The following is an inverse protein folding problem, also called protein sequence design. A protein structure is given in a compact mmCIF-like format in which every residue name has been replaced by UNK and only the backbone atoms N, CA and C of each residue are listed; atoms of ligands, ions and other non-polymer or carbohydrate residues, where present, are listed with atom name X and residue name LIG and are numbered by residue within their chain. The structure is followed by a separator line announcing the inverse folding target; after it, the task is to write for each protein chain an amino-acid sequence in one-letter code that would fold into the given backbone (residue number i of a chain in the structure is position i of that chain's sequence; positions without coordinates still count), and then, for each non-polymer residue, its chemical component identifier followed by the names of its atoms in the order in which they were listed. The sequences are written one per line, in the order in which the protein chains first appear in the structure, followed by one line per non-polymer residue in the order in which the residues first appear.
data_IF_215176707555
#
_entry.id   IF_215176707555
#
_cell.length_a   1.000
_cell.length_b   1.000
_cell.length_c   1.000
_cell.angle_alpha   90.00
_cell.angle_beta   90.00
_cell.angle_gamma   90.00
#
_symmetry.space_group_name_H-M   'P 1'
#
loop_
_entity.id
_entity.type
_entity.pdbx_description
1 polymer ?
#
# COMPACT_ATOMS: atom_id res chain seq x y z
N UNK A 1 58.96 -36.36 -5.25
CA UNK A 1 58.14 -35.04 -4.03
C UNK A 1 56.68 -34.84 -4.34
N UNK A 2 56.50 -35.54 -5.16
CA UNK A 2 54.72 -34.75 -5.77
C UNK A 2 54.16 -35.87 -5.22
N UNK A 3 54.17 -37.27 -5.06
CA UNK A 3 53.38 -38.13 -4.47
C UNK A 3 52.56 -37.77 -2.94
N UNK A 4 53.80 -37.22 -2.20
CA UNK A 4 53.34 -36.45 -0.44
C UNK A 4 52.54 -35.54 -0.17
N UNK A 5 52.55 -34.92 -1.68
CA UNK A 5 51.94 -33.33 -1.87
C UNK A 5 50.31 -33.85 -1.62
N UNK A 6 49.75 -34.91 -2.92
CA UNK A 6 49.04 -35.00 -3.37
C UNK A 6 47.94 -36.29 -1.97
N UNK A 7 48.50 -36.65 -1.05
CA UNK A 7 47.97 -37.70 0.15
C UNK A 7 47.72 -37.10 1.20
N UNK A 8 47.84 -35.24 1.07
CA UNK A 8 47.55 -34.39 2.05
C UNK A 8 46.43 -33.41 1.46
N UNK A 9 47.09 -33.20 0.17
CA UNK A 9 46.35 -32.25 -0.45
C UNK A 9 44.52 -32.40 -0.53
N UNK A 10 44.22 -33.54 -0.84
CA UNK A 10 42.65 -34.23 -0.95
C UNK A 10 41.88 -33.87 0.64
N UNK A 11 43.01 -34.22 1.77
CA UNK A 11 41.91 -33.96 2.88
C UNK A 11 41.98 -32.47 3.62
N UNK A 12 43.47 -31.80 3.06
CA UNK A 12 43.12 -30.16 3.35
C UNK A 12 42.17 -29.53 2.49
N UNK A 13 41.95 -29.97 1.22
CA UNK A 13 41.00 -28.94 0.15
C UNK A 13 39.39 -29.51 1.26
N UNK A 14 39.29 -30.88 1.27
CA UNK A 14 37.88 -31.39 2.16
C UNK A 14 37.47 -30.61 3.35
N UNK A 15 38.83 -29.79 3.93
CA UNK A 15 38.82 -29.84 5.12
C UNK A 15 38.48 -27.63 5.24
N UNK A 16 38.86 -27.45 4.36
CA UNK A 16 38.69 -26.20 3.75
C UNK A 16 37.07 -26.04 3.10
N UNK A 17 36.92 -26.63 2.23
CA UNK A 17 35.65 -26.47 2.13
C UNK A 17 34.64 -26.84 3.16
N UNK A 18 34.78 -27.59 4.02
CA UNK A 18 33.63 -27.94 5.10
C UNK A 18 33.70 -26.45 6.04
N UNK A 19 34.75 -26.18 5.84
CA UNK A 19 34.78 -24.89 7.14
C UNK A 19 34.23 -23.43 5.99
N UNK A 20 34.58 -23.87 4.93
CA UNK A 20 33.54 -22.57 3.99
C UNK A 20 32.14 -22.79 3.95
N UNK A 21 31.73 -23.96 4.23
CA UNK A 21 30.37 -24.63 4.55
C UNK A 21 29.65 -24.05 5.71
N UNK A 22 30.48 -24.31 6.78
CA UNK A 22 30.29 -23.79 7.89
C UNK A 22 30.11 -22.22 8.00
N UNK A 23 31.32 -21.69 7.99
CA UNK A 23 30.97 -20.38 7.70
C UNK A 23 29.94 -19.39 6.56
N UNK A 24 29.51 -20.32 5.41
CA UNK A 24 28.31 -19.99 5.06
C UNK A 24 27.05 -20.14 5.39
N UNK A 25 27.04 -21.54 6.01
CA UNK A 25 25.65 -21.72 6.86
C UNK A 25 25.65 -20.80 8.30
N UNK A 26 26.72 -20.51 8.83
CA UNK A 26 26.78 -19.50 10.11
C UNK A 26 26.29 -18.21 9.65
N UNK A 27 26.88 -17.61 8.17
CA UNK A 27 26.89 -16.32 7.84
C UNK A 27 25.36 -16.47 7.23
N UNK A 28 24.89 -17.45 6.74
CA UNK A 28 23.00 -17.31 6.24
C UNK A 28 22.42 -17.53 7.72
N UNK A 29 22.67 -18.38 8.82
CA UNK A 29 21.93 -18.12 10.45
C UNK A 29 22.07 -17.00 11.00
N UNK A 30 23.07 -16.08 10.95
CA UNK A 30 23.43 -14.85 11.56
C UNK A 30 23.20 -13.43 10.67
N UNK A 31 23.24 -13.89 9.06
CA UNK A 31 22.68 -12.34 8.22
C UNK A 31 21.73 -12.74 7.41
N UNK A 32 20.38 -12.87 8.12
CA UNK A 32 18.80 -13.47 7.28
C UNK A 32 19.30 -12.31 6.35
N UNK A 33 19.06 -12.62 4.82
CA UNK A 33 18.69 -11.80 4.08
C UNK A 33 17.48 -10.87 4.38
N UNK A 34 17.52 -9.67 5.16
CA UNK A 34 16.25 -9.24 5.82
C UNK A 34 15.87 -8.57 5.01
N UNK A 35 14.96 -9.13 4.22
CA UNK A 35 13.52 -8.65 3.22
C UNK A 35 12.50 -9.42 3.83
N UNK A 36 11.26 -8.66 3.89
CA UNK A 36 10.44 -8.71 5.05
C UNK A 36 9.82 -10.49 4.82
N UNK A 37 10.08 -11.20 5.84
CA UNK A 37 9.00 -11.96 6.07
C UNK A 37 9.44 -12.47 7.92
N UNK A 38 8.42 -12.53 8.91
CA UNK A 38 8.36 -12.59 9.76
C UNK A 38 7.95 -14.16 9.51
N UNK A 39 9.08 -14.92 9.90
CA UNK A 39 8.94 -16.13 10.44
C UNK A 39 8.02 -17.43 9.95
N UNK A 40 8.88 -18.58 9.30
CA UNK A 40 8.52 -19.51 9.02
C UNK A 40 8.67 -20.57 10.27
N UNK A 41 7.92 -20.91 11.36
CA UNK A 41 8.31 -21.90 12.25
C UNK A 41 6.98 -22.89 12.06
N UNK A 42 7.47 -24.21 11.61
CA UNK A 42 7.14 -25.23 12.01
C UNK A 42 6.16 -25.45 13.30
N UNK A 43 4.69 -25.17 12.94
CA UNK A 43 3.88 -25.51 14.57
C UNK A 43 2.58 -26.22 14.07
N UNK A 44 2.51 -27.29 14.42
CA UNK A 44 1.13 -27.48 14.66
C UNK A 44 -0.32 -27.57 14.55
N UNK A 45 -1.23 -27.87 14.01
CA UNK A 45 -2.57 -27.00 14.28
C UNK A 45 -2.62 -26.89 15.54
N UNK A 46 -2.78 -25.37 16.19
CA UNK A 46 -3.71 -25.02 17.18
C UNK A 46 -4.47 -23.95 16.68
N UNK A 47 -6.07 -24.12 16.29
CA UNK A 47 -6.50 -22.64 15.70
C UNK A 47 -6.64 -21.51 17.02
N UNK A 48 -5.96 -20.81 16.94
CA UNK A 48 -5.65 -19.44 17.85
C UNK A 48 -4.62 -18.46 17.22
N UNK A 49 -4.18 -18.09 16.22
CA UNK A 49 -3.36 -17.25 15.80
C UNK A 49 -3.65 -15.92 15.39
N UNK A 50 -3.77 -14.63 16.05
CA UNK A 50 -3.87 -13.28 15.85
C UNK A 50 -2.70 -12.51 15.55
N UNK A 51 -1.83 -13.86 15.03
CA UNK A 51 -0.25 -13.34 14.17
C UNK A 51 -0.31 -12.89 13.01
N UNK A 52 -1.28 -12.85 12.21
CA UNK A 52 -0.93 -12.15 10.60
C UNK A 52 -1.82 -10.90 10.62
N UNK A 53 -1.71 -9.87 11.83
CA UNK A 53 -3.05 -8.98 12.08
C UNK A 53 -1.98 -7.89 11.76
N UNK A 54 -1.31 -7.08 10.47
CA UNK A 54 -0.46 -5.78 10.67
C UNK A 54 -1.28 -4.73 11.15
N UNK A 55 -0.16 -4.27 12.54
CA UNK A 55 -0.70 -2.84 13.11
C UNK A 55 -1.25 -1.83 12.63
N UNK A 56 -2.56 -0.80 13.28
CA UNK A 56 -2.93 -0.35 13.15
C UNK A 56 -2.62 1.13 12.39
N UNK A 57 -1.06 1.59 12.65
CA UNK A 57 -0.45 2.63 12.47
C UNK A 57 0.19 1.93 10.71
N UNK A 58 0.83 0.53 10.63
CA UNK A 58 1.10 0.22 9.40
C UNK A 58 -0.01 -0.16 8.71
N UNK A 59 -0.88 -0.12 8.89
CA UNK A 59 -2.01 0.01 7.51
C UNK A 59 -2.30 1.62 7.25
N UNK A 60 -2.54 2.62 8.00
CA UNK A 60 -2.79 3.89 7.63
C UNK A 60 -1.54 4.79 7.71
N UNK A 61 0.09 3.70 7.51
CA UNK A 61 1.02 4.74 7.36
C UNK A 61 1.04 5.81 5.82
N UNK A 62 1.75 6.19 5.64
CA UNK A 62 2.08 7.20 4.15
C UNK A 62 2.30 5.81 3.83
N UNK A 63 3.10 6.07 1.99
CA UNK A 63 2.63 5.15 0.97
C UNK A 63 4.02 5.45 -0.20
N UNK A 64 4.03 6.52 0.21
CA UNK A 64 5.98 7.03 -0.57
C UNK A 64 6.75 8.10 0.15
N UNK A 65 7.44 7.96 -0.27
CA UNK A 65 8.76 9.40 0.24
C UNK A 65 9.46 9.87 -0.88
N UNK A 66 9.43 11.36 -1.25
CA UNK A 66 9.52 12.10 -2.12
C UNK A 66 10.79 13.04 -1.28
N UNK A 67 11.90 12.92 -1.79
CA UNK A 67 12.98 13.84 -1.42
C UNK A 67 13.80 15.12 -2.12
N UNK A 68 13.23 16.27 -1.93
CA UNK A 68 13.63 17.80 -2.01
C UNK A 68 15.15 18.18 -2.02
N UNK A 69 16.00 18.33 -3.07
CA UNK A 69 17.62 18.77 -2.43
C UNK A 69 17.49 20.19 -2.26
N UNK A 70 18.80 20.59 -2.32
CA UNK A 70 19.16 21.69 -2.09
C UNK A 70 18.91 22.66 -3.17
N UNK A 71 18.63 22.51 -4.52
CA UNK A 71 18.65 23.06 -5.60
C UNK A 71 17.07 22.94 -6.23
N UNK A 72 16.24 22.22 -5.19
CA UNK A 72 14.56 21.76 -5.24
C UNK A 72 14.02 20.56 -6.30
N UNK A 73 15.30 19.83 -6.91
CA UNK A 73 15.53 18.52 -7.88
C UNK A 73 14.61 17.99 -6.73
N UNK A 74 13.34 16.82 -7.32
CA UNK A 74 12.56 15.97 -6.38
C UNK A 74 12.98 14.18 -6.88
N UNK A 75 13.36 13.69 -5.68
CA UNK A 75 13.64 12.41 -6.01
C UNK A 75 12.11 11.31 -5.23
N UNK A 76 11.85 10.31 -6.26
CA UNK A 76 11.11 9.33 -5.31
C UNK A 76 11.75 8.64 -4.99
N UNK A 77 11.62 8.11 -3.71
CA UNK A 77 12.60 7.09 -3.41
C UNK A 77 11.95 5.88 -2.85
N UNK A 78 12.60 4.33 -2.99
CA UNK A 78 11.96 3.41 -2.86
C UNK A 78 13.52 2.29 -2.13
N UNK A 79 13.14 1.32 -1.93
CA UNK A 79 14.44 0.69 -1.15
C UNK A 79 13.71 -1.10 -1.46
N UNK A 80 14.24 -1.70 -2.24
CA UNK A 80 14.10 -2.92 -1.72
C UNK A 80 14.20 -3.85 -0.21
N UNK A 81 15.68 -3.49 -0.29
CA UNK A 81 15.88 -4.17 1.29
C UNK A 81 15.27 -3.38 2.30
N UNK A 82 15.27 -1.89 2.54
CA UNK A 82 14.53 -1.17 3.51
C UNK A 82 13.26 -0.52 3.81
N UNK A 83 12.25 -0.40 4.54
CA UNK A 83 11.12 0.10 4.83
C UNK A 83 11.40 1.33 5.24
N UNK A 84 11.37 2.54 4.05
CA UNK A 84 12.09 3.83 4.11
C UNK A 84 11.23 4.33 5.09
N UNK A 85 9.50 4.51 4.70
CA UNK A 85 8.55 4.82 5.22
C UNK A 85 8.21 4.59 6.92
N UNK A 86 8.02 3.38 6.91
CA UNK A 86 8.11 2.66 8.69
C UNK A 86 9.43 3.45 9.63
N UNK A 87 10.35 3.36 8.32
CA UNK A 87 11.39 4.04 9.61
C UNK A 87 11.20 5.20 9.70
N UNK A 88 10.59 6.00 8.71
CA UNK A 88 10.48 7.55 8.84
C UNK A 88 9.42 7.69 10.02
N UNK A 89 8.14 7.10 9.99
CA UNK A 89 7.29 7.32 11.04
C UNK A 89 7.44 6.94 12.12
N UNK A 90 8.63 5.64 12.09
CA UNK A 90 9.09 5.37 13.88
C UNK A 90 9.87 6.72 14.25
N UNK A 91 10.41 7.30 13.50
CA UNK A 91 11.46 8.15 13.90
C UNK A 91 10.15 9.71 14.20
N UNK A 92 9.14 10.35 13.52
CA UNK A 92 8.43 10.57 13.96
C UNK A 92 7.28 10.98 15.10
N UNK A 93 7.11 9.10 15.44
CA UNK A 93 6.73 8.99 16.29
C UNK A 93 7.72 9.25 17.70
N UNK A 94 8.47 9.57 18.11
CA UNK A 94 9.69 10.01 19.19
C UNK A 94 9.78 11.27 19.38
N UNK A 95 9.36 12.08 18.26
CA UNK A 95 9.59 13.58 17.98
C UNK A 95 8.50 14.21 18.47
N UNK A 96 8.30 15.39 19.64
CA UNK A 96 7.78 15.70 20.03
C UNK A 96 7.10 16.74 19.29
N UNK A 97 5.31 17.15 19.20
CA UNK A 97 5.13 17.68 17.99
C UNK A 97 3.84 18.98 18.91
N UNK A 98 4.26 20.23 19.00
CA UNK A 98 3.22 21.23 19.47
C UNK A 98 2.71 22.27 18.46
N UNK A 99 1.35 22.43 19.19
CA UNK A 99 0.95 23.47 18.36
C UNK A 99 0.30 23.66 16.58
N UNK A 100 -0.23 22.19 16.45
CA UNK A 100 -0.59 22.16 15.19
C UNK A 100 -1.77 23.25 14.66
N UNK A 101 -0.91 24.36 13.78
CA UNK A 101 -1.96 25.53 13.74
C UNK A 101 -2.13 25.46 12.06
N UNK A 102 -3.29 25.93 11.66
CA UNK A 102 -3.26 26.28 9.90
C UNK A 102 -2.61 27.47 9.87
N UNK A 103 -1.35 27.60 8.68
CA UNK A 103 -1.28 29.15 8.86
C UNK A 103 -1.34 29.25 7.10
N UNK A 104 -2.03 28.39 6.24
CA UNK A 104 -2.86 28.65 4.81
C UNK A 104 -3.44 28.00 4.38
N UNK A 105 -4.33 28.68 3.72
CA UNK A 105 -5.86 28.26 2.84
C UNK A 105 -6.25 28.59 1.86
N UNK A 106 -6.27 27.96 0.77
CA UNK A 106 -6.67 28.59 -0.83
C UNK A 106 -5.56 29.65 -1.19
N UNK A 107 -4.28 29.01 -0.87
CA UNK A 107 -3.18 29.92 -1.65
C UNK A 107 -2.14 28.41 -2.20
N UNK A 108 -2.48 28.22 -3.58
CA UNK A 108 -1.91 27.87 -4.23
C UNK A 108 -0.04 27.82 -4.34
N UNK A 109 0.35 28.59 -4.72
CA UNK A 109 1.75 29.30 -4.77
C UNK A 109 2.37 28.52 -3.41
N UNK A 110 2.17 29.62 -2.14
CA UNK A 110 1.93 28.90 -0.96
C UNK A 110 2.62 27.40 -0.54
N UNK A 111 1.70 26.60 -1.12
CA UNK A 111 1.45 25.38 -1.03
C UNK A 111 2.63 24.36 -1.97
N UNK A 112 2.49 24.95 -3.05
CA UNK A 112 4.03 24.07 -3.44
C UNK A 112 4.55 24.73 -2.66
N UNK A 113 5.09 26.04 -3.06
CA UNK A 113 6.42 25.93 -2.19
C UNK A 113 6.77 25.82 -0.89
N UNK A 114 5.95 25.01 0.37
CA UNK A 114 6.47 24.05 0.79
C UNK A 114 6.47 22.57 0.61
N UNK A 115 5.84 22.21 -0.75
CA UNK A 115 6.17 20.90 -1.45
C UNK A 115 7.92 21.08 -2.10
N UNK A 116 8.34 21.72 -2.72
CA UNK A 116 9.07 22.20 -2.83
C UNK A 116 10.36 22.44 -2.41
N UNK A 117 10.06 22.79 -0.46
CA UNK A 117 11.45 23.16 -0.10
C UNK A 117 12.05 22.80 -0.30
N UNK A 118 13.50 23.17 -0.24
CA UNK A 118 15.15 23.09 -0.33
C UNK A 118 14.88 21.45 0.75
N UNK A 119 16.08 20.83 0.68
CA UNK A 119 16.32 19.90 1.91
C UNK A 119 14.95 19.33 2.76
N UNK A 120 14.32 19.00 2.26
CA UNK A 120 12.65 18.17 2.66
C UNK A 120 12.23 16.64 2.53
N UNK A 121 12.01 16.17 2.94
CA UNK A 121 10.99 14.89 2.76
C UNK A 121 9.54 14.98 2.99
N UNK A 122 9.13 14.71 1.92
CA UNK A 122 7.43 14.70 1.45
C UNK A 122 7.19 12.83 1.87
N UNK A 123 6.40 12.65 2.92
CA UNK A 123 6.33 11.86 2.94
C UNK A 123 4.44 11.61 2.40
N UNK A 124 3.92 10.77 1.29
CA UNK A 124 2.26 11.45 0.90
C UNK A 124 1.62 9.89 0.84
N UNK A 125 0.31 10.47 1.61
CA UNK A 125 -1.12 9.90 0.81
C UNK A 125 -1.31 9.44 -0.34
N UNK A 126 -2.34 8.27 -1.18
CA UNK A 126 -3.05 8.17 -2.09
C UNK A 126 -3.81 9.28 -1.88
N UNK A 127 -4.43 8.87 -0.91
CA UNK A 127 -5.53 10.04 -0.62
C UNK A 127 -5.81 10.84 0.57
N UNK A 128 -6.82 11.34 0.95
CA UNK A 128 -6.72 12.45 2.21
C UNK A 128 -6.60 10.96 3.58
N UNK A 129 -6.13 11.81 4.61
CA UNK A 129 -5.98 10.75 5.75
C UNK A 129 -6.40 11.38 6.87
N UNK A 130 -7.82 10.77 7.40
CA UNK A 130 -8.43 11.60 8.69
C UNK A 130 -7.08 12.06 9.64
N UNK A 131 -7.04 13.37 10.44
CA UNK A 131 -6.05 13.71 11.10
C UNK A 131 -6.06 12.45 12.89
N UNK A 132 -7.67 12.36 13.10
CA UNK A 132 -7.28 11.49 14.50
C UNK A 132 -6.72 10.19 14.33
N UNK A 133 -6.61 9.68 12.76
CA UNK A 133 -6.49 8.17 12.62
C UNK A 133 -4.62 8.95 12.62
N UNK A 134 -4.07 9.84 11.83
CA UNK A 134 -3.26 10.10 12.02
C UNK A 134 -2.12 10.11 12.99
N UNK A 135 -3.21 10.97 13.99
CA UNK A 135 -2.36 11.18 15.04
C UNK A 135 -1.94 9.51 15.72
N UNK A 136 -2.79 8.77 15.87
CA UNK A 136 -2.60 7.11 16.04
C UNK A 136 -1.02 6.51 15.55
N UNK A 137 -1.26 6.85 14.18
CA UNK A 137 0.11 6.75 13.81
C UNK A 137 1.12 7.03 13.99
N UNK A 138 1.08 8.50 14.13
CA UNK A 138 2.47 9.23 15.13
C UNK A 138 2.64 9.58 16.46
N UNK A 139 1.09 8.81 17.23
CA UNK A 139 1.65 9.34 18.57
C UNK A 139 1.31 9.98 19.01
N UNK A 140 0.48 11.23 18.72
CA UNK A 140 0.56 13.04 19.00
C UNK A 140 -1.30 12.89 18.80
N UNK A 141 -1.97 11.89 19.42
CA UNK A 141 -3.62 11.64 19.11
C UNK A 141 -4.15 13.37 20.28
N UNK A 142 -3.74 13.57 20.98
CA UNK A 142 -3.94 14.82 21.24
C UNK A 142 -4.15 16.12 20.29
N UNK A 143 -3.00 16.54 19.81
CA UNK A 143 -2.92 17.20 19.02
C UNK A 143 -3.31 17.10 17.78
N UNK A 144 -4.02 15.85 17.24
CA UNK A 144 -4.68 15.62 15.78
C UNK A 144 -6.31 15.03 16.35
N UNK A 145 -6.59 16.15 17.43
CA UNK A 145 -8.13 15.26 18.19
C UNK A 145 -9.10 15.90 17.03
N UNK A 146 -8.89 16.87 15.97
CA UNK A 146 -10.00 17.57 15.09
C UNK A 146 -9.93 16.99 14.11
N UNK A 147 -11.43 17.31 13.20
CA UNK A 147 -11.58 16.65 11.89
C UNK A 147 -10.90 16.99 10.56
N UNK A 148 -9.73 17.69 10.80
CA UNK A 148 -9.00 17.74 9.38
C UNK A 148 -8.59 16.68 8.93
N UNK A 149 -8.57 16.59 7.20
CA UNK A 149 -7.66 15.60 6.48
C UNK A 149 -6.47 16.04 6.16
N UNK A 150 -5.54 15.24 6.20
CA UNK A 150 -3.77 15.55 5.23
C UNK A 150 -3.64 14.54 4.28
N UNK A 151 -3.36 14.94 3.46
CA UNK A 151 -2.57 13.94 1.98
C UNK A 151 -0.80 14.16 2.02
N UNK A 152 -0.09 14.93 3.37
CA UNK A 152 1.13 14.73 2.76
C UNK A 152 2.08 15.34 4.17
N UNK A 153 2.71 15.23 4.52
CA UNK A 153 3.57 15.26 5.66
C UNK A 153 4.94 15.71 5.04
N UNK A 154 5.57 16.96 5.14
CA UNK A 154 6.22 17.72 4.50
C UNK A 154 7.73 18.02 6.14
N UNK A 155 8.48 17.11 5.99
CA UNK A 155 9.53 17.04 6.74
C UNK A 155 11.12 17.65 6.42
N UNK A 156 11.36 19.28 6.97
CA UNK A 156 12.89 19.76 6.61
C UNK A 156 13.54 19.38 7.79
N UNK A 157 14.80 18.55 6.71
CA UNK A 157 15.55 18.44 7.22
C UNK A 157 17.02 19.31 7.28
N UNK A 158 16.88 20.45 7.42
CA UNK A 158 18.02 21.88 7.49
C UNK A 158 17.65 22.13 8.92
N UNK A 159 17.24 21.75 10.16
CA UNK A 159 16.75 22.36 11.30
C UNK A 159 16.06 23.31 11.49
N UNK A 160 14.66 23.36 10.93
CA UNK A 160 13.80 24.48 10.73
C UNK A 160 12.89 24.16 12.02
N UNK A 161 12.92 23.04 13.46
CA UNK A 161 12.44 23.34 14.62
C UNK A 161 10.36 22.75 13.91
N UNK A 162 9.93 22.44 12.72
CA UNK A 162 8.72 22.28 12.30
C UNK A 162 8.76 20.97 11.39
N UNK A 163 7.23 20.67 11.54
CA UNK A 163 7.23 19.80 10.37
C UNK A 163 5.56 20.62 9.83
N UNK A 164 5.51 20.50 8.21
CA UNK A 164 4.00 20.81 7.79
C UNK A 164 3.10 19.45 7.46
N UNK A 165 1.78 19.63 7.88
CA UNK A 165 0.83 18.64 7.29
C UNK A 165 0.04 19.73 6.28
N UNK A 166 0.04 18.85 4.94
CA UNK A 166 -0.91 19.71 3.77
C UNK A 166 -2.06 18.94 3.66
N UNK A 167 -3.24 19.78 3.18
CA UNK A 167 -4.45 18.94 2.56
C UNK A 167 -4.42 19.80 1.03
N UNK A 168 -4.18 18.65 0.38
CA UNK A 168 -4.67 18.52 -1.20
C UNK A 168 -5.93 19.55 -1.18
N UNK A 169 -7.23 19.40 -1.07
CA UNK A 169 -8.17 20.09 -0.78
C UNK A 169 -8.36 21.57 -0.31
N UNK A 170 -8.71 22.38 -0.89
CA UNK A 170 -8.28 23.76 -0.85
C UNK A 170 -6.82 24.05 -0.30
N UNK A 171 -5.86 23.56 -0.73
CA UNK A 171 -4.48 24.04 -0.71
C UNK A 171 -4.36 24.54 0.86
N UNK A 172 -4.54 23.57 1.95
CA UNK A 172 -4.64 24.05 3.56
C UNK A 172 -3.14 23.30 3.62
N UNK A 173 -2.29 24.36 5.11
CA UNK A 173 -1.23 24.10 5.07
C UNK A 173 -1.33 24.42 6.66
N UNK A 174 -0.73 22.91 7.24
CA UNK A 174 -0.63 23.06 8.87
C UNK A 174 0.68 22.98 9.32
N UNK A 175 0.93 23.70 10.26
CA UNK A 175 2.54 23.53 10.63
C UNK A 175 2.02 23.16 12.03
N UNK A 176 3.32 22.44 12.55
CA UNK A 176 3.24 22.24 14.25
C UNK A 176 4.99 22.50 14.25
N UNK A 177 5.25 22.77 16.04
CA UNK A 177 6.73 22.93 16.30
C UNK A 177 7.02 21.36 16.32
N UNK A 178 8.47 21.15 16.34
CA UNK A 178 9.29 19.83 17.07
C UNK A 178 9.79 19.94 17.44
N UNK A 179 10.41 19.36 17.98
CA UNK A 179 11.60 18.47 19.41
C UNK A 179 12.32 17.37 19.08
N UNK A 180 13.60 17.41 19.07
CA UNK A 180 14.05 15.97 19.42
C UNK A 180 14.03 15.15 18.27
N UNK A 181 14.13 15.70 17.07
CA UNK A 181 13.84 15.02 15.75
C UNK A 181 15.55 14.35 15.27
N UNK A 182 15.54 13.11 15.29
CA UNK A 182 17.25 12.75 15.25
C UNK A 182 17.02 12.81 13.43
N UNK A 183 17.54 14.02 13.21
CA UNK A 183 17.84 14.08 11.72
C UNK A 183 19.26 12.82 11.02
N UNK A 184 20.22 12.87 12.14
CA UNK A 184 21.32 12.15 11.24
C UNK A 184 20.66 10.58 11.18
N UNK A 185 19.48 9.92 11.66
CA UNK A 185 19.09 8.25 11.26
C UNK A 185 17.84 8.76 10.55
N UNK A 186 17.68 9.99 10.50
CA UNK A 186 16.40 10.32 8.77
C UNK A 186 17.56 10.04 7.80
N UNK A 187 18.79 10.73 7.29
CA UNK A 187 19.68 10.99 6.20
C UNK A 187 20.17 9.50 6.10
N UNK A 188 21.13 8.75 7.08
CA UNK A 188 21.06 7.57 6.81
C UNK A 188 20.10 6.99 6.29
N UNK A 189 18.90 6.57 6.65
CA UNK A 189 17.28 5.99 6.03
C UNK A 189 17.28 6.16 4.78
N UNK A 190 17.50 7.23 4.33
CA UNK A 190 17.39 7.86 2.83
C UNK A 190 18.98 7.96 1.99
N UNK A 191 19.68 7.44 2.62
CA UNK A 191 21.20 7.32 1.80
C UNK A 191 21.63 5.76 1.28
N UNK A 192 21.19 5.36 2.08
CA UNK A 192 21.48 3.25 2.25
C UNK A 192 20.78 2.75 1.48
N UNK A 193 21.59 2.32 0.13
CA UNK A 193 20.26 1.00 -0.52
C UNK A 193 18.74 1.45 -1.20
N UNK A 194 18.97 2.95 -1.19
CA UNK A 194 17.96 3.17 -1.98
C UNK A 194 18.04 3.24 -3.80
N UNK A 195 16.49 3.22 -4.13
CA UNK A 195 16.54 3.65 -5.32
C UNK A 195 15.88 4.64 -5.82
N UNK A 196 16.42 5.79 -6.38
CA UNK A 196 15.48 7.01 -7.02
C UNK A 196 15.41 7.12 -7.91
N UNK A 197 14.01 7.87 -8.23
CA UNK A 197 13.45 7.92 -9.53
C UNK A 197 12.91 9.41 -9.12
N UNK A 198 13.75 9.60 -10.34
CA UNK A 198 13.33 11.66 -10.84
C UNK A 198 11.54 12.15 -11.04
N UNK A 199 11.25 12.43 -10.34
CA UNK A 199 9.75 12.98 -9.68
C UNK A 199 9.86 15.09 -9.90
N UNK A 200 8.33 15.15 -10.35
CA UNK A 200 8.31 16.24 -9.77
C UNK A 200 6.57 16.45 -9.33
N UNK A 201 6.37 17.47 -8.32
CA UNK A 201 5.15 17.34 -7.74
C UNK A 201 4.42 18.84 -8.43
N UNK A 202 3.36 18.39 -9.60
CA UNK A 202 3.12 19.36 -10.67
C UNK A 202 1.22 19.05 -9.85
N UNK A 203 0.63 20.63 -10.78
CA UNK A 203 -0.72 20.69 -10.65
C UNK A 203 -1.53 19.69 -12.04
N UNK A 204 -2.21 19.12 -11.43
CA UNK A 204 -3.14 18.45 -12.80
C UNK A 204 -4.88 18.73 -12.25
N UNK A 205 -5.60 19.51 -12.77
CA UNK A 205 -6.90 19.80 -12.80
C UNK A 205 -6.80 20.56 -11.52
N UNK A 206 -6.24 21.73 -11.34
CA UNK A 206 -5.88 21.88 -9.67
C UNK A 206 -6.26 21.04 -8.64
N UNK A 207 -5.48 19.66 -8.62
CA UNK A 207 -4.58 19.32 -7.89
C UNK A 207 -3.46 18.74 -8.17
N UNK A 208 -2.42 18.60 -6.77
CA UNK A 208 -0.95 18.02 -6.93
C UNK A 208 -1.25 17.05 -7.55
N UNK A 209 0.01 16.44 -8.09
CA UNK A 209 0.19 14.67 -9.02
C UNK A 209 1.78 14.58 -8.98
N UNK A 210 1.89 13.58 -8.82
CA UNK A 210 3.27 12.85 -9.14
C UNK A 210 3.46 13.22 -10.62
N UNK A 211 4.39 13.91 -11.40
CA UNK A 211 5.08 13.67 -12.50
C UNK A 211 5.92 13.69 -12.53
N UNK A 212 5.99 12.35 -14.08
CA UNK A 212 7.91 11.72 -14.20
C UNK A 212 7.92 12.41 -15.53
N UNK A 213 9.09 13.02 -15.38
CA UNK A 213 9.83 13.80 -16.41
C UNK A 213 9.89 13.18 -17.96
N UNK A 214 10.91 11.92 -17.46
CA UNK A 214 11.43 10.67 -18.29
C UNK A 214 10.69 9.86 -17.87
N UNK A 215 11.07 8.93 -19.33
CA UNK A 215 10.76 7.65 -19.03
C UNK A 215 11.44 6.93 -17.62
N UNK A 216 10.43 5.78 -17.13
CA UNK A 216 11.12 5.27 -16.25
C UNK A 216 11.02 3.56 -16.79
N UNK A 217 12.02 2.76 -15.84
CA UNK A 217 12.09 1.81 -15.60
C UNK A 217 11.51 1.16 -14.86
N UNK A 218 10.76 0.41 -14.71
CA UNK A 218 10.34 -0.54 -13.15
C UNK A 218 10.35 -2.23 -13.36
N UNK A 219 10.74 -2.91 -12.11
CA UNK A 219 10.51 -4.73 -12.38
C UNK A 219 9.73 -5.05 -12.42
N UNK A 220 9.37 -5.71 -13.43
CA UNK A 220 8.46 -6.83 -13.17
C UNK A 220 8.08 -7.81 -11.94
N UNK A 221 7.64 -8.42 -11.32
CA UNK A 221 7.40 -8.84 -10.34
C UNK A 221 6.86 -9.85 -10.26
N UNK A 222 7.18 -11.46 -10.42
CA UNK A 222 6.21 -13.20 -10.26
C UNK A 222 5.82 -13.78 -8.73
N UNK A 223 4.64 -13.59 -8.75
CA UNK A 223 3.94 -14.07 -7.66
C UNK A 223 2.99 -15.35 -7.38
N UNK A 224 3.40 -16.05 -6.39
CA UNK A 224 2.30 -17.29 -6.23
C UNK A 224 1.61 -17.03 -5.33
N UNK A 225 -0.08 -16.52 -5.43
CA UNK A 225 -0.69 -16.35 -4.89
C UNK A 225 -0.83 -18.09 -4.03
N UNK A 226 -1.39 -17.00 -2.58
CA UNK A 226 -1.96 -18.28 -1.49
C UNK A 226 -3.83 -18.60 -1.36
N UNK A 227 -3.73 -19.37 -1.20
CA UNK A 227 -5.51 -19.48 -1.54
C UNK A 227 -5.53 -19.64 -0.03
N UNK A 228 -7.02 -19.40 0.37
CA UNK A 228 -7.66 -20.04 2.02
C UNK A 228 -8.78 -20.16 1.75
N UNK A 229 -8.80 -21.52 2.21
CA UNK A 229 -10.28 -22.40 2.37
C UNK A 229 -11.32 -21.02 2.77
N UNK A 230 -12.74 -21.68 1.80
CA UNK A 230 -13.91 -21.45 2.07
C UNK A 230 -14.13 -21.70 3.61
N UNK A 231 -13.78 -22.90 4.29
CA UNK A 231 -14.39 -23.52 5.54
C UNK A 231 -13.52 -22.62 6.64
N UNK A 232 -12.34 -22.30 6.16
CA UNK A 232 -11.84 -21.40 7.24
C UNK A 232 -12.25 -20.14 7.69
N UNK A 233 -13.10 -19.46 6.90
CA UNK A 233 -13.88 -18.31 6.64
C UNK A 233 -15.25 -18.50 7.43
N UNK A 234 -15.94 -19.61 6.77
CA UNK A 234 -17.54 -20.05 7.14
C UNK A 234 -16.86 -20.15 8.91
N UNK A 235 -16.45 -20.87 9.21
CA UNK A 235 -15.92 -21.18 10.47
C UNK A 235 -15.93 -19.92 11.53
N UNK A 236 -14.72 -19.16 11.19
CA UNK A 236 -14.87 -17.95 11.71
C UNK A 236 -15.91 -17.09 11.45
N UNK A 237 -16.76 -16.48 11.24
CA UNK A 237 -17.79 -15.63 10.84
C UNK A 237 -19.20 -16.11 11.00
N UNK A 238 -19.35 -17.38 10.34
CA UNK A 238 -20.66 -18.33 10.43
C UNK A 238 -21.01 -18.86 12.11
N UNK A 239 -19.60 -19.60 11.72
CA UNK A 239 -19.62 -20.51 12.91
C UNK A 239 -20.55 -22.04 13.18
N UNK A 240 -20.86 -22.50 13.96
CA UNK A 240 -21.46 -23.56 14.26
C UNK A 240 -22.74 -23.61 14.53
N UNK A 241 -23.76 -22.37 13.61
CA UNK A 241 -25.17 -21.75 14.28
C UNK A 241 -25.98 -23.19 13.22
N UNK A 242 -26.47 -23.36 14.36
CA UNK A 242 -27.70 -24.64 14.22
C UNK A 242 -28.91 -23.62 12.71
N UNK A 243 -29.02 -22.53 12.26
CA UNK A 243 -30.07 -22.16 12.07
C UNK A 243 -29.39 -21.33 10.41
N UNK A 244 -28.07 -22.41 10.32
CA UNK A 244 -27.30 -21.68 8.99
C UNK A 244 -28.23 -22.02 7.51
N UNK A 245 -28.31 -21.69 6.88
CA UNK A 245 -29.39 -21.97 5.21
C UNK A 245 -27.80 -21.43 4.49
N UNK A 246 -28.08 -22.82 3.31
CA UNK A 246 -27.18 -22.41 1.89
C UNK A 246 -27.95 -22.27 0.73
N UNK A 247 -27.35 -21.80 0.20
CA UNK A 247 -28.04 -21.26 -1.44
C UNK A 247 -27.35 -21.37 -2.48
N UNK A 248 -27.09 -21.53 -3.35
CA UNK A 248 -26.84 -21.97 -4.46
C UNK A 248 -27.13 -20.74 -5.55
N UNK A 249 -26.37 -19.84 -6.15
CA UNK A 249 -27.23 -19.10 -7.22
C UNK A 249 -25.99 -19.37 -8.28
N UNK A 250 -25.93 -19.40 -9.89
CA UNK A 250 -25.36 -18.86 -10.76
C UNK A 250 -24.09 -18.95 -10.26
N UNK A 251 -23.69 -20.35 -9.61
CA UNK A 251 -22.17 -20.72 -9.47
C UNK A 251 -21.36 -19.83 -7.72
N UNK A 252 -22.31 -19.04 -7.11
CA UNK A 252 -22.09 -18.37 -5.73
C UNK A 252 -22.91 -19.16 -5.24
N UNK A 253 -21.81 -19.64 -4.08
CA UNK A 253 -22.52 -19.55 -2.85
C UNK A 253 -22.26 -19.24 -1.55
N UNK A 254 -24.03 -18.90 -0.89
CA UNK A 254 -24.48 -18.30 -0.31
C UNK A 254 -24.70 -18.84 1.43
N UNK A 255 -24.00 -18.75 2.16
CA UNK A 255 -24.58 -18.80 3.73
C UNK A 255 -24.62 -17.77 4.65
N UNK A 256 -26.26 -18.19 4.88
CA UNK A 256 -26.89 -16.93 5.65
C UNK A 256 -27.25 -17.82 6.86
N UNK A 257 -27.18 -16.49 7.93
CA UNK A 257 -27.86 -16.96 9.30
C UNK A 257 -28.64 -15.47 9.74
N UNK A 258 -28.89 -15.29 11.13
CA UNK A 258 -30.00 -14.56 11.41
C UNK A 258 -29.67 -12.87 11.49
N UNK A 259 -28.55 -12.61 11.75
CA UNK A 259 -27.68 -11.03 10.86
C UNK A 259 -26.78 -11.15 10.27
N UNK A 260 -26.26 -12.19 9.43
CA UNK A 260 -25.38 -12.04 8.97
C UNK A 260 -25.36 -12.90 7.44
N UNK A 261 -24.35 -12.49 6.13
CA UNK A 261 -24.42 -13.47 5.48
C UNK A 261 -22.94 -13.85 4.46
N UNK A 262 -22.74 -14.80 4.06
CA UNK A 262 -21.59 -14.70 3.44
C UNK A 262 -21.42 -15.45 2.42
N UNK A 263 -21.06 -14.80 1.38
CA UNK A 263 -21.41 -15.42 -0.31
C UNK A 263 -19.56 -15.51 -0.42
N UNK A 264 -19.89 -16.42 -1.20
CA UNK A 264 -18.00 -16.97 -1.92
C UNK A 264 -18.86 -17.07 -3.54
N UNK A 265 -18.07 -16.15 -4.59
CA UNK A 265 -18.41 -16.06 -5.73
C UNK A 265 -17.62 -17.53 -6.36
N UNK A 266 -17.63 -17.41 -7.96
CA UNK A 266 -16.64 -18.42 -9.01
C UNK A 266 -15.36 -18.17 -8.86
N UNK A 267 -15.27 -16.66 -8.83
CA UNK A 267 -13.81 -15.69 -9.40
C UNK A 267 -13.06 -15.87 -7.70
N UNK A 268 -13.40 -16.28 -6.45
CA UNK A 268 -13.02 -16.25 -5.36
C UNK A 268 -12.80 -14.85 -4.60
N UNK A 269 -13.80 -14.16 -5.08
CA UNK A 269 -14.16 -12.93 -3.88
C UNK A 269 -15.02 -13.34 -3.11
N UNK A 270 -14.86 -12.79 -2.24
CA UNK A 270 -15.80 -12.83 -0.69
C UNK A 270 -16.65 -11.45 -0.30
N UNK A 271 -17.99 -12.27 -0.32
CA UNK A 271 -18.93 -10.61 -0.11
C UNK A 271 -19.30 -11.16 1.85
N UNK A 272 -18.92 -10.79 2.44
CA UNK A 272 -19.28 -10.55 4.06
C UNK A 272 -20.40 -9.30 4.16
N UNK A 273 -21.95 -9.53 4.67
CA UNK A 273 -22.50 -8.54 5.14
C UNK A 273 -22.87 -8.86 6.87
N UNK A 274 -23.19 -7.98 7.61
CA UNK A 274 -23.85 -7.87 9.03
C UNK A 274 -24.48 -6.68 8.81
N UNK A 275 -25.95 -7.16 9.12
CA UNK A 275 -27.30 -7.22 9.08
C UNK A 275 -27.61 -5.99 10.45
N UNK A 276 -26.45 -6.77 11.67
CA UNK A 276 -26.74 -5.99 12.89
C UNK A 276 -25.62 -5.52 13.61
N UNK A 277 -24.82 -4.25 13.04
CA UNK A 277 -23.88 -3.56 13.18
C UNK A 277 -24.17 -2.72 14.57
N UNK A 278 -22.57 -3.24 15.39
CA UNK A 278 -23.06 -3.12 16.83
C UNK A 278 -22.24 -1.27 16.84
N UNK A 279 -21.84 -0.62 15.96
CA UNK A 279 -21.31 0.68 15.72
C UNK A 279 -22.03 1.24 14.24
N UNK A 280 -22.64 2.46 14.47
CA UNK A 280 -22.96 3.27 13.82
C UNK A 280 -21.78 4.11 13.18
N UNK A 281 -21.94 3.89 11.74
CA UNK A 281 -20.38 4.72 10.81
C UNK A 281 -20.97 6.11 10.43
N UNK A 282 -21.09 7.45 11.29
CA UNK A 282 -20.87 8.76 10.90
C UNK A 282 -20.49 9.84 10.45
N UNK A 283 -18.89 9.40 10.58
CA UNK A 283 -17.74 9.90 10.13
C UNK A 283 -16.56 9.48 9.63
N UNK A 284 -15.75 10.09 8.84
CA UNK A 284 -14.49 8.74 8.34
C UNK A 284 -13.52 8.32 9.39
N UNK A 285 -13.29 8.78 10.53
CA UNK A 285 -12.68 8.11 11.62
C UNK A 285 -13.69 6.72 11.86
N UNK A 286 -14.59 6.94 11.96
CA UNK A 286 -15.35 6.18 12.29
C UNK A 286 -15.29 4.54 11.15
N UNK A 287 -15.54 4.87 9.63
CA UNK A 287 -15.13 4.08 8.96
C UNK A 287 -14.24 3.39 8.91
N UNK A 288 -12.88 4.10 9.06
CA UNK A 288 -11.71 3.68 9.17
C UNK A 288 -11.30 2.85 10.36
N UNK A 289 -11.73 3.02 11.30
CA UNK A 289 -11.71 2.06 12.56
C UNK A 289 -12.50 1.34 12.43
N UNK A 290 -13.53 0.77 12.15
CA UNK A 290 -14.57 -0.17 12.21
C UNK A 290 -13.95 -1.01 10.91
N UNK A 291 -13.60 -0.46 9.39
CA UNK A 291 -13.03 -1.16 8.48
C UNK A 291 -11.85 -2.20 8.92
N UNK A 292 -10.75 -1.36 9.92
CA UNK A 292 -9.95 -2.00 10.94
C UNK A 292 -10.04 -3.11 11.47
N UNK A 293 -11.49 -2.78 12.33
CA UNK A 293 -11.19 -3.57 13.67
C UNK A 293 -12.21 -5.18 12.45
N UNK A 294 -13.28 -5.13 11.69
CA UNK A 294 -13.90 -6.01 10.92
C UNK A 294 -12.67 -6.64 10.26
N UNK A 295 -11.30 -6.22 9.35
CA UNK A 295 -10.74 -6.73 8.79
C UNK A 295 -10.06 -8.00 9.88
N UNK A 296 -9.64 -7.30 10.72
CA UNK A 296 -8.79 -8.18 12.31
C UNK A 296 -9.56 -9.08 12.25
N UNK A 297 -11.33 -9.05 12.74
CA UNK A 297 -12.05 -9.90 13.17
C UNK A 297 -12.14 -11.06 12.05
N UNK A 298 -12.51 -11.04 11.03
CA UNK A 298 -12.32 -11.83 10.00
C UNK A 298 -10.77 -12.21 9.33
N UNK A 299 -10.02 -11.64 10.18
CA UNK A 299 -8.65 -12.56 9.51
C UNK A 299 -8.26 -12.25 8.42
N UNK A 300 -8.93 -11.57 7.90
CA UNK A 300 -8.31 -11.18 6.55
C UNK A 300 -6.89 -10.46 6.06
N UNK A 301 -5.85 -10.88 5.64
CA UNK A 301 -4.49 -11.07 6.15
C UNK A 301 -4.69 -9.56 4.98
N UNK A 302 -4.38 -8.22 5.61
CA UNK A 302 -4.10 -6.99 5.75
C UNK A 302 -2.05 -6.77 5.43
N UNK A 303 -1.52 -8.15 4.99
CA UNK A 303 0.11 -8.16 4.50
C UNK A 303 0.58 -7.46 4.41
N UNK A 304 0.32 -7.50 2.87
CA UNK A 304 0.73 -6.47 1.92
C UNK A 304 -0.20 -5.16 1.56
N UNK A 305 -1.37 -5.11 2.31
CA UNK A 305 -2.40 -4.26 1.74
C UNK A 305 -2.10 -2.77 3.17
N UNK A 306 -2.58 -1.59 2.41
CA UNK A 306 -2.27 -0.39 3.09
C UNK A 306 -3.37 0.24 3.13
N UNK A 307 -4.17 1.55 3.72
CA UNK A 307 -5.34 2.38 3.36
C UNK A 307 -4.83 3.22 1.97
N UNK A 308 -5.61 2.83 0.45
CA UNK A 308 -5.39 3.61 -0.31
C UNK A 308 -6.62 4.52 -0.45
N UNK A 309 -8.00 4.33 -0.15
CA UNK A 309 -8.83 6.00 -0.42
C UNK A 309 -9.79 5.40 0.59
N UNK A 310 -10.83 6.97 1.10
CA UNK A 310 -11.73 6.61 1.71
C UNK A 310 -13.22 7.17 0.45
N UNK A 311 -13.72 6.83 0.46
CA UNK A 311 -15.27 7.35 -0.54
C UNK A 311 -16.14 7.80 0.81
N UNK A 312 -15.98 9.18 0.36
CA UNK A 312 -17.17 9.93 0.95
C UNK A 312 -18.80 9.50 0.81
N UNK A 313 -19.01 9.49 -0.55
CA UNK A 313 -20.39 9.43 -1.01
C UNK A 313 -20.90 7.82 -0.71
N UNK A 314 -19.82 6.90 -0.35
CA UNK A 314 -20.31 5.56 -0.60
C UNK A 314 -20.06 5.20 1.38
N UNK A 315 -19.44 6.06 2.07
CA UNK A 315 -18.58 5.33 3.45
C UNK A 315 -17.99 4.42 2.96
N UNK A 316 -17.18 4.37 2.18
CA UNK A 316 -16.44 2.96 1.55
C UNK A 316 -14.84 3.20 2.07
N UNK A 317 -14.31 2.52 2.91
CA UNK A 317 -12.54 2.31 2.81
C UNK A 317 -12.39 1.50 2.21
N UNK A 318 -10.93 1.81 1.23
CA UNK A 318 -10.40 1.29 0.56
C UNK A 318 -8.72 0.78 1.08
N UNK A 319 -8.77 -1.22 0.71
CA UNK A 319 -7.39 -1.19 1.70
C UNK A 319 -6.80 -1.82 0.01
N UNK A 320 -5.76 -1.57 -0.49
CA UNK A 320 -5.22 -1.97 -1.29
C UNK A 320 -3.70 -2.94 -1.30
N UNK A 321 -3.33 -3.59 -1.47
CA UNK A 321 -1.79 -4.11 -2.16
C UNK A 321 -0.65 -3.09 -2.51
N UNK A 322 0.35 -2.91 -2.19
CA UNK A 322 1.25 -2.13 -2.87
C UNK A 322 2.99 -3.10 -2.51
N UNK A 323 3.57 -2.62 -4.08
CA UNK A 323 4.96 -2.99 -4.28
C UNK A 323 5.71 -1.94 -4.29
N UNK A 324 6.58 -1.75 -3.62
CA UNK A 324 7.26 -0.39 -3.61
C UNK A 324 6.58 1.34 -3.58
N UNK A 325 6.10 1.07 -2.96
CA UNK A 325 4.78 2.37 -2.82
C UNK A 325 4.24 2.71 -3.76
N UNK A 326 3.71 1.51 -4.80
CA UNK A 326 3.08 1.44 -5.89
C UNK A 326 1.97 0.56 -6.12
N UNK A 327 0.72 1.43 -6.05
CA UNK A 327 -0.44 0.60 -5.86
C UNK A 327 -0.64 -0.98 -7.14
N UNK A 328 -0.98 -1.93 -6.27
CA UNK A 328 -1.64 -2.86 -7.38
C UNK A 328 -3.49 -3.00 -7.43
N UNK A 329 -3.44 -2.74 -9.29
CA UNK A 329 -4.38 -2.89 -9.99
C UNK A 329 -5.10 -4.06 -10.14
N UNK A 330 -5.97 -4.78 -10.01
CA UNK A 330 -6.45 -6.20 -10.15
C UNK A 330 -8.03 -5.52 -11.26
N UNK A 331 -8.12 -6.59 -11.34
CA UNK A 331 -10.02 -6.93 -12.02
C UNK A 331 -10.48 -7.59 -10.78
N UNK A 332 -11.71 -7.04 -9.85
CA UNK A 332 -11.94 -7.41 -8.56
C UNK A 332 -11.33 -7.45 -7.19
N UNK A 333 -11.18 -8.37 -6.57
CA UNK A 333 -10.74 -7.95 -5.14
C UNK A 333 -9.61 -8.69 -5.05
N UNK A 334 -9.13 -9.47 -5.37
CA UNK A 334 -7.55 -9.41 -5.62
C UNK A 334 -6.74 -8.19 -5.22
N UNK A 335 -5.75 -8.43 -4.04
CA UNK A 335 -4.66 -6.94 -3.53
C UNK A 335 -5.92 -6.05 -3.37
N UNK A 336 -6.92 -6.45 -3.16
CA UNK A 336 -8.45 -4.68 -2.81
C UNK A 336 -9.32 -5.40 -2.07
N UNK A 337 -9.46 -4.80 -1.11
CA UNK A 337 -10.23 -5.20 0.42
C UNK A 337 -11.17 -3.94 0.34
N UNK A 338 -12.66 -4.15 0.87
CA UNK A 338 -13.57 -2.90 0.71
C UNK A 338 -14.33 -3.14 1.95
N UNK A 339 -14.20 -2.02 2.92
CA UNK A 339 -15.23 -1.64 3.68
C UNK A 339 -16.22 -0.73 3.30
N UNK A 340 -17.40 -0.87 3.43
CA UNK A 340 -18.57 -0.17 3.55
C UNK A 340 -20.06 0.17 4.37
N UNK A 341 -20.23 1.14 4.83
CA UNK A 341 -21.66 1.15 5.49
C UNK A 341 -22.66 1.67 4.62
N UNK A 342 -23.73 0.65 4.60
CA UNK A 342 -24.75 0.68 3.71
C UNK A 342 -25.65 1.26 4.61
N UNK A 343 -26.42 2.35 3.72
CA UNK A 343 -27.98 2.73 4.01
C UNK A 343 -28.04 2.88 5.80
N UNK A 344 -27.23 2.92 6.65
CA UNK A 344 -26.98 3.21 7.99
C UNK A 344 -27.39 1.91 8.75
N UNK A 345 -27.52 0.77 7.98
CA UNK A 345 -27.83 -0.64 8.74
C UNK A 345 -26.71 -1.89 8.35
N UNK A 346 -26.43 -1.55 7.37
CA UNK A 346 -25.37 -3.16 6.82
C UNK A 346 -24.10 -2.42 6.47
N UNK A 347 -23.06 -3.15 7.35
CA UNK A 347 -21.67 -3.55 6.93
C UNK A 347 -21.13 -4.64 6.03
N UNK A 348 -21.00 -4.19 5.01
CA UNK A 348 -20.03 -4.77 4.28
C UNK A 348 -18.75 -4.85 3.95
N UNK A 349 -17.75 -6.14 3.58
CA UNK A 349 -16.83 -6.05 3.69
C UNK A 349 -16.65 -7.14 2.42
N UNK A 350 -15.68 -6.73 1.52
CA UNK A 350 -15.35 -7.60 -0.08
C UNK A 350 -14.07 -7.76 0.18
N UNK A 351 -13.35 -9.35 -0.30
CA UNK A 351 -11.96 -9.33 -0.53
C UNK A 351 -11.79 -10.44 -1.35
N UNK A 352 -10.51 -11.07 -1.51
CA UNK A 352 -10.16 -12.28 -2.02
C UNK A 352 -9.77 -13.83 -1.08
N UNK A 353 -10.43 -14.80 -1.57
CA UNK A 353 -9.51 -16.14 -0.68
C UNK A 353 -8.23 -15.80 -1.51
N UNK A 354 -7.80 -15.11 -2.28
CA UNK A 354 -6.13 -15.20 -2.42
C UNK A 354 -5.56 -13.76 -2.08
N UNK A 355 -4.66 -13.97 -1.61
CA UNK A 355 -3.32 -12.68 -1.87
C UNK A 355 -1.87 -12.80 -1.85
N UNK A 356 -1.10 -12.23 -2.11
CA UNK A 356 -0.08 -11.86 -3.18
C UNK A 356 0.96 -12.36 -1.71
N UNK A 357 1.48 -13.61 -1.38
CA UNK A 357 2.48 -14.04 -0.50
C UNK A 357 3.56 -14.40 -0.75
N UNK A 358 3.97 -15.18 -1.49
CA UNK A 358 5.29 -16.03 -2.17
C UNK A 358 6.02 -15.18 -3.68
N UNK A 359 6.64 -14.23 -3.44
CA UNK A 359 7.56 -13.81 -4.70
C UNK A 359 7.97 -15.16 -5.50
N UNK A 360 7.97 -14.62 -6.22
CA UNK A 360 8.88 -16.10 -7.47
C UNK A 360 9.73 -15.30 -8.36
N UNK A 361 11.03 -15.83 -8.00
CA UNK A 361 11.96 -15.39 -9.41
C UNK A 361 11.83 -15.21 -10.46
N UNK A 362 11.50 -14.03 -11.24
CA UNK A 362 11.26 -13.95 -12.78
C UNK A 362 12.92 -13.71 -13.15
N UNK A 363 12.86 -13.95 -14.66
CA UNK A 363 13.82 -13.34 -15.45
C UNK A 363 13.95 -12.27 -15.29
N UNK A 364 14.71 -10.86 -15.50
CA UNK A 364 15.09 -9.71 -14.72
C UNK A 364 14.48 -9.06 -15.72
N UNK A 365 13.23 -9.06 -15.96
CA UNK A 365 11.94 -8.23 -16.98
C UNK A 365 11.86 -7.13 -16.14
N UNK A 366 12.20 -5.87 -16.72
CA UNK A 366 11.94 -4.79 -16.87
C UNK A 366 10.61 -3.69 -17.87
N UNK A 367 9.94 -3.18 -17.42
CA UNK A 367 9.08 -2.84 -17.99
C UNK A 367 9.31 -1.01 -18.40
N UNK A 368 9.74 -0.31 -19.23
CA UNK A 368 9.60 1.12 -19.66
C UNK A 368 8.15 1.51 -19.33
N UNK A 369 8.14 2.59 -18.92
CA UNK A 369 7.03 3.68 -19.00
C UNK A 369 7.11 4.97 -19.70
N UNK A 370 6.43 5.35 -20.53
CA UNK A 370 6.25 6.30 -20.85
C UNK A 370 6.13 7.44 -19.83
N UNK A 371 7.02 9.17 -20.13
CA UNK A 371 7.26 10.08 -19.32
C UNK A 371 5.94 10.67 -19.15
N UNK A 372 5.40 11.12 -18.30
CA UNK A 372 3.99 11.90 -17.94
C UNK A 372 3.66 13.07 -18.90
N UNK A 373 4.38 13.75 -19.22
CA UNK A 373 4.09 14.07 -20.68
C UNK A 373 3.34 13.39 -21.91
N UNK A 374 4.54 12.32 -22.44
CA UNK A 374 4.02 11.59 -22.96
C UNK A 374 2.64 10.91 -23.54
N UNK A 375 2.14 10.55 -21.65
CA UNK A 375 1.52 9.53 -21.32
C UNK A 375 0.04 10.46 -21.82
N UNK A 376 0.59 12.00 -21.61
CA UNK A 376 -0.99 12.91 -21.44
C UNK A 376 -1.25 13.42 -22.89
N UNK A 377 0.06 13.54 -23.56
CA UNK A 377 -0.06 13.94 -25.37
C UNK A 377 -0.85 12.49 -25.88
N UNK A 378 -0.52 11.23 -25.32
CA UNK A 378 -1.37 10.23 -26.02
C UNK A 378 -2.35 10.19 -25.65
N UNK A 379 -2.83 10.09 -24.56
CA UNK A 379 -4.39 10.39 -23.89
C UNK A 379 -5.23 11.13 -24.97
N UNK A 380 -4.90 12.59 -24.66
CA UNK A 380 -5.26 13.68 -26.04
C UNK A 380 -5.47 12.88 -27.18
N UNK A 381 -4.39 12.58 -28.05
CA UNK A 381 -4.10 12.13 -28.78
C UNK A 381 -5.51 11.26 -29.21
N UNK A 382 -6.08 10.15 -28.59
CA UNK A 382 -7.04 9.30 -28.46
C UNK A 382 -8.00 9.87 -27.92
N UNK A 383 -8.64 11.20 -27.99
CA UNK A 383 -9.41 11.91 -27.47
C UNK A 383 -10.31 11.51 -26.81
N UNK A 384 -9.67 11.29 -25.46
CA UNK A 384 -9.29 11.17 -23.97
C UNK A 384 -9.98 12.72 -23.33
N UNK A 385 -11.25 12.82 -22.86
CA UNK A 385 -11.66 13.93 -22.28
C UNK A 385 -10.68 14.36 -20.78
N UNK A 386 -9.44 15.38 -20.85
CA UNK A 386 -8.24 15.26 -19.49
C UNK A 386 -9.47 16.22 -18.60
N UNK A 387 -10.55 16.45 -18.67
CA UNK A 387 -11.29 17.16 -17.28
C UNK A 387 -11.68 16.18 -16.56
N UNK A 388 -12.50 14.94 -16.89
CA UNK A 388 -12.87 13.97 -16.47
C UNK A 388 -11.48 13.33 -15.99
N UNK A 389 -10.68 13.67 -16.13
CA UNK A 389 -9.27 12.93 -15.34
C UNK A 389 -8.86 13.53 -13.78
N UNK A 390 -9.50 12.82 -12.70
CA UNK A 390 -9.23 13.30 -11.53
C UNK A 390 -7.91 12.93 -10.44
N UNK A 391 -7.44 12.10 -11.32
CA UNK A 391 -5.67 11.78 -10.99
C UNK A 391 -5.14 10.76 -11.88
N UNK A 392 -3.76 10.68 -12.02
CA UNK A 392 -2.81 10.11 -12.76
C UNK A 392 -1.90 9.41 -11.68
N UNK A 393 -1.57 7.83 -11.60
CA UNK A 393 -0.33 7.35 -11.31
C UNK A 393 0.37 6.13 -11.79
N UNK A 394 1.10 6.15 -11.52
CA UNK A 394 1.89 4.64 -11.68
C UNK A 394 1.44 3.41 -10.73
N UNK A 395 1.24 2.46 -11.32
CA UNK A 395 1.09 1.51 -10.32
C UNK A 395 1.22 -0.13 -11.11
N UNK A 396 0.56 -1.26 -10.50
CA UNK A 396 0.92 -2.59 -10.81
C UNK A 396 0.01 -3.18 -11.68
N UNK A 397 -0.32 -3.78 -12.79
CA UNK A 397 -1.54 -4.58 -13.02
C UNK A 397 -1.07 -5.73 -12.99
N UNK A 398 -2.15 -6.90 -12.91
CA UNK A 398 -2.05 -8.03 -12.30
C UNK A 398 -2.53 -9.02 -13.95
N UNK A 399 -1.16 -9.40 -14.05
CA UNK A 399 -1.19 -10.42 -15.35
C UNK A 399 -0.89 -11.84 -15.21
N UNK A 400 -2.27 -12.83 -15.07
CA UNK A 400 -2.69 -14.20 -15.28
C UNK A 400 -1.54 -14.98 -15.87
N UNK A 401 -1.10 -16.33 -14.97
CA UNK A 401 -0.80 -17.15 -16.09
C UNK A 401 -1.61 -18.19 -16.64
N UNK A 402 -1.72 -17.82 -18.17
CA UNK A 402 -2.69 -18.73 -18.62
C UNK A 402 -2.63 -20.42 -17.95
N UNK A 403 -1.36 -21.16 -17.87
CA UNK A 403 -1.27 -22.53 -17.64
C UNK A 403 -1.22 -22.68 -16.15
N UNK A 404 -1.05 -21.41 -15.33
CA UNK A 404 -1.07 -21.82 -13.50
C UNK A 404 -1.49 -20.48 -12.93
N UNK A 405 -3.05 -20.73 -13.10
CA UNK A 405 -4.03 -19.74 -12.11
C UNK A 405 -3.82 -19.16 -10.73
N UNK A 406 -2.28 -20.05 -9.96
CA UNK A 406 -1.81 -19.45 -8.79
C UNK A 406 -0.91 -18.75 -9.56
N UNK A 407 -0.04 -18.69 -10.35
CA UNK A 407 0.94 -17.80 -10.65
C UNK A 407 0.45 -16.39 -11.83
N UNK A 408 1.34 -15.79 -10.88
CA UNK A 408 0.83 -14.10 -11.44
C UNK A 408 2.15 -13.64 -12.20
N UNK A 409 1.99 -12.14 -12.94
CA UNK A 409 3.09 -11.70 -13.27
C UNK A 409 2.50 -9.87 -12.38
N UNK A 410 3.07 -9.45 -12.05
CA UNK A 410 2.83 -8.03 -11.98
C UNK A 410 3.94 -7.28 -12.72
N UNK A 411 3.06 -6.05 -13.55
CA UNK A 411 3.12 -5.63 -14.64
C UNK A 411 3.32 -3.73 -14.52
N UNK A 412 4.12 -3.48 -14.62
CA UNK A 412 4.11 -1.68 -14.09
C UNK A 412 3.43 -1.25 -15.17
N UNK A 413 2.49 0.10 -15.04
CA UNK A 413 1.43 0.45 -16.13
C UNK A 413 1.10 1.94 -15.80
N UNK A 414 0.91 3.09 -16.78
CA UNK A 414 -0.20 4.44 -16.14
C UNK A 414 -1.44 3.75 -15.79
N UNK A 415 -1.99 4.40 -14.69
CA UNK A 415 -3.57 4.40 -13.73
C UNK A 415 -4.21 5.48 -13.98
N UNK A 416 -5.07 5.73 -14.66
CA UNK A 416 -5.67 7.18 -14.75
C UNK A 416 -7.03 6.74 -13.96
N UNK A 417 -7.23 7.76 -13.44
CA UNK A 417 -8.47 8.00 -12.30
C UNK A 417 -9.67 8.60 -13.16
N UNK A 418 -10.32 8.41 -13.62
CA UNK A 418 -11.08 9.11 -14.98
C UNK A 418 -12.50 8.75 -14.50
N UNK A 419 -13.25 9.39 -14.55
CA UNK A 419 -14.66 9.54 -14.01
C UNK A 419 -14.86 8.20 -12.36
N UNK A 420 -14.00 8.76 -11.57
CA UNK A 420 -13.68 8.17 -10.35
C UNK A 420 -12.80 6.81 -10.50
N UNK A 421 -13.37 6.42 -11.50
CA UNK A 421 -12.26 4.76 -11.65
C UNK A 421 -10.98 4.61 -11.87
N UNK A 422 -10.10 3.82 -11.74
CA UNK A 422 -9.16 3.67 -11.53
C UNK A 422 -8.80 2.64 -13.33
N UNK A 423 -8.39 3.62 -14.28
CA UNK A 423 -8.16 2.65 -15.16
C UNK A 423 -7.03 2.61 -15.95
N UNK A 424 -6.59 1.86 -16.62
CA UNK A 424 -4.78 1.40 -17.12
C UNK A 424 -5.23 2.12 -18.68
N UNK A 425 -4.05 2.83 -18.61
CA UNK A 425 -3.89 3.95 -19.46
C UNK A 425 -4.69 3.21 -20.89
N UNK A 426 -3.80 2.09 -21.27
CA UNK A 426 -4.34 1.31 -22.52
C UNK A 426 -5.63 0.88 -22.94
N UNK A 427 -6.47 1.01 -21.85
CA UNK A 427 -7.76 0.68 -21.89
C UNK A 427 -8.50 1.82 -22.65
N UNK A 428 -8.17 2.78 -22.34
CA UNK A 428 -8.57 4.26 -22.55
C UNK A 428 -8.60 4.64 -23.62
N UNK A 429 -6.86 4.27 -24.41
CA UNK A 429 -6.76 4.21 -25.77
C UNK A 429 -7.35 3.77 -26.60
N UNK A 430 -8.11 2.81 -26.31
CA UNK A 430 -8.55 1.87 -27.05
C UNK A 430 -10.17 1.84 -26.73
N UNK A 431 -10.60 2.81 -26.09
CA UNK A 431 -12.26 2.75 -25.92
C UNK A 431 -13.10 2.14 -25.64
N UNK A 432 -12.27 1.07 -24.87
CA UNK A 432 -12.84 0.15 -24.18
C UNK A 432 -13.12 0.44 -22.75
N UNK A 433 -14.22 1.40 -22.63
CA UNK A 433 -14.64 1.87 -21.23
C UNK A 433 -15.73 0.69 -20.62
N UNK A 434 -15.90 -0.40 -21.43
CA UNK A 434 -16.33 -1.52 -20.54
C UNK A 434 -15.90 -2.79 -19.62
N UNK A 435 -14.44 -2.75 -19.80
CA UNK A 435 -13.87 -3.73 -18.96
C UNK A 435 -13.66 -2.74 -17.64
N UNK A 436 -13.31 -1.50 -17.59
CA UNK A 436 -13.44 -0.74 -16.56
C UNK A 436 -14.77 -0.65 -15.56
N UNK A 437 -15.88 -1.36 -15.84
CA UNK A 437 -17.14 -1.26 -14.96
C UNK A 437 -16.95 -2.11 -13.77
N UNK A 438 -16.15 -3.04 -13.73
CA UNK A 438 -15.96 -4.34 -12.79
C UNK A 438 -15.29 -3.26 -11.46
N UNK A 439 -14.81 -2.28 -12.01
CA UNK A 439 -14.47 -1.47 -10.21
C UNK A 439 -15.52 0.20 -10.00
N UNK A 440 -16.69 -0.15 -10.39
CA UNK A 440 -17.77 0.46 -10.27
C UNK A 440 -18.32 -0.90 -8.60
N UNK A 441 -17.99 -0.60 -7.61
CA UNK A 441 -18.60 -1.06 -6.17
C UNK A 441 -18.57 0.36 -5.49
#
# INVERSE_FOLDING_TARGET
MMEKLKRYFLPLSLTLAVLISVVLSVSLLTNPARFSSKTHQNRSVALHNDTNVRPLQDVYSPLRVIKTDDHQHQKMLTSPTTNIVGTLIKQLRRTEMNDLKRVSTNKKQRYFDVLNQPNSLTLNYNDSMSAPILGQVLKQTDLFSKRQQFQRIVVPLDDKGKIYFLNDQNYQIYEAGIKNLNLKQLHRTITHEVVSNQVEIRSLNNKPFLYFPHEIKLKDYGYMLQEQSQSTYLSRIIGNSTDTTVKHHQGDTIYSSANQDLTFTSNDDVTYNNFRPQKTVKTEDDALRVAYKNAVQLGVPLGSSQFDTYQKQNKMVVYRSFIDGFPIFGDQQLGNYTYQFINGTTERYQFSLRDFQIPVPTEEQQTTLPSSKELLTELIKDNVDTKKISNIQIGYQIVPNDEHKLLILLRPSWFVKYNNQWLNYRDLEQGNFDKARKENF
#
